data_IF_447063093561
#
_entry.id   IF_447063093561
#
_cell.length_a   1.000
_cell.length_b   1.000
_cell.length_c   1.000
_cell.angle_alpha   90.00
_cell.angle_beta   90.00
_cell.angle_gamma   90.00
#
_symmetry.space_group_name_H-M   'P 1'
#
loop_
_entity.id
_entity.type
_entity.pdbx_description
1 polymer ?
#
# COMPACT_ATOMS: atom_id res chain seq x y z
N UNK A 1 -5.57 -19.40 18.54
CA UNK A 1 -5.00 -17.95 18.27
C UNK A 1 -3.41 -18.38 18.39
N UNK A 2 -3.06 -16.88 17.09
CA UNK A 2 -1.21 -17.46 16.74
C UNK A 2 -0.95 -16.68 18.21
N UNK A 3 -0.26 -17.79 19.13
CA UNK A 3 0.76 -17.89 20.40
C UNK A 3 1.69 -16.62 19.41
N UNK A 4 2.30 -15.69 19.53
CA UNK A 4 3.44 -15.08 18.68
C UNK A 4 4.18 -14.73 20.35
N UNK A 5 5.10 -15.63 19.72
CA UNK A 5 6.22 -15.44 20.70
C UNK A 5 7.15 -13.73 20.80
N UNK A 6 6.91 -13.44 22.07
CA UNK A 6 8.10 -11.68 21.79
C UNK A 6 8.82 -11.55 20.66
N UNK A 7 9.77 -12.56 20.66
CA UNK A 7 10.49 -12.50 19.44
C UNK A 7 10.08 -12.25 18.00
N UNK A 8 8.92 -13.10 17.52
CA UNK A 8 8.10 -12.95 16.30
C UNK A 8 7.55 -11.02 16.57
N UNK A 9 6.96 -10.79 17.51
CA UNK A 9 6.28 -9.21 17.61
C UNK A 9 7.12 -8.20 17.44
N UNK A 10 8.59 -8.41 17.65
CA UNK A 10 9.44 -7.74 18.15
C UNK A 10 10.01 -7.52 15.99
N UNK A 11 10.66 -8.43 15.55
CA UNK A 11 10.63 -8.84 14.38
C UNK A 11 9.50 -8.03 13.35
N UNK A 12 8.44 -8.07 13.57
CA UNK A 12 7.32 -7.92 12.82
C UNK A 12 7.11 -6.22 13.15
N UNK A 13 7.28 -5.51 14.28
CA UNK A 13 7.28 -4.28 14.32
C UNK A 13 8.74 -4.13 13.84
N UNK A 14 9.92 -4.59 13.65
CA UNK A 14 10.91 -3.70 13.17
C UNK A 14 10.74 -3.41 11.47
N UNK A 15 9.97 -5.19 10.92
CA UNK A 15 9.85 -4.92 9.61
C UNK A 15 8.44 -3.57 9.29
N UNK A 16 7.65 -3.71 10.23
CA UNK A 16 6.70 -2.73 10.03
C UNK A 16 7.00 -1.23 9.85
N UNK A 17 8.39 -1.08 10.77
CA UNK A 17 8.79 0.53 10.87
C UNK A 17 9.86 0.53 9.65
N UNK A 18 10.41 -0.54 9.10
CA UNK A 18 10.88 -0.73 7.98
C UNK A 18 10.34 -0.41 7.26
N UNK A 19 9.06 -0.89 6.60
CA UNK A 19 8.37 -0.66 5.56
C UNK A 19 7.73 0.61 5.45
N UNK A 20 7.17 1.37 6.82
CA UNK A 20 6.48 2.79 6.68
C UNK A 20 7.89 3.72 6.28
N UNK A 21 8.78 3.83 6.77
CA UNK A 21 10.24 4.28 6.45
C UNK A 21 10.04 3.85 4.31
N UNK A 22 10.27 3.09 3.83
CA UNK A 22 10.23 2.76 1.99
C UNK A 22 8.61 3.44 2.17
N UNK A 23 7.69 3.07 2.55
CA UNK A 23 6.39 3.65 1.96
C UNK A 23 6.47 5.20 1.91
N UNK A 24 6.75 5.49 2.97
CA UNK A 24 6.74 7.32 3.08
C UNK A 24 7.79 7.81 1.75
N UNK A 25 8.70 6.98 1.55
CA UNK A 25 9.67 7.82 0.28
C UNK A 25 8.88 6.86 -1.07
N UNK A 26 9.01 6.11 -1.43
CA UNK A 26 7.92 5.51 -2.53
C UNK A 26 6.86 4.80 -3.21
N UNK A 27 6.11 4.07 -1.65
CA UNK A 27 4.84 3.55 -1.52
C UNK A 27 4.83 2.75 -1.93
N UNK A 28 6.03 1.87 -1.44
CA UNK A 28 6.27 0.28 -1.90
C UNK A 28 6.05 -0.52 -0.41
N UNK A 29 5.57 -0.33 1.00
CA UNK A 29 6.04 -0.36 2.27
C UNK A 29 5.30 -2.20 2.23
N UNK A 30 4.17 -2.22 1.34
CA UNK A 30 3.80 -3.66 1.30
C UNK A 30 4.26 -4.82 0.76
N UNK A 31 5.38 -4.46 -0.01
CA UNK A 31 6.37 -5.12 -0.24
C UNK A 31 7.35 -5.86 0.99
N UNK A 32 7.03 -5.44 2.13
CA UNK A 32 7.73 -5.83 3.24
C UNK A 32 7.18 -5.91 4.04
N UNK A 33 6.17 -5.65 4.35
CA UNK A 33 4.68 -5.78 5.22
C UNK A 33 4.06 -7.33 4.84
N UNK A 34 3.71 -7.22 3.89
CA UNK A 34 2.94 -8.13 3.67
C UNK A 34 3.59 -9.71 3.47
N UNK A 35 4.93 -9.47 2.93
CA UNK A 35 5.63 -11.22 3.19
C UNK A 35 5.85 -11.16 4.21
N UNK A 36 6.17 -10.20 5.46
CA UNK A 36 6.81 -10.56 6.61
C UNK A 36 5.14 -11.14 7.86
N UNK A 37 4.04 -10.49 7.23
CA UNK A 37 2.84 -10.98 8.03
C UNK A 37 2.49 -12.37 7.23
N UNK A 38 2.42 -13.05 6.16
CA UNK A 38 2.68 -14.33 5.64
C UNK A 38 3.75 -14.99 6.32
N UNK A 39 4.37 -14.70 6.37
CA UNK A 39 5.24 -15.57 7.20
C UNK A 39 5.65 -15.97 8.59
N UNK A 40 4.69 -15.14 9.03
CA UNK A 40 4.44 -15.18 10.41
C UNK A 40 2.62 -15.91 10.54
N UNK A 41 1.99 -16.69 9.71
CA UNK A 41 1.46 -16.97 9.66
C UNK A 41 -0.33 -16.71 9.57
N UNK A 42 -0.08 -15.48 9.32
CA UNK A 42 -1.25 -14.86 9.59
C UNK A 42 -1.73 -15.00 7.89
N UNK A 43 -3.53 -15.02 8.19
CA UNK A 43 -4.57 -15.19 6.82
C UNK A 43 -4.22 -13.80 5.63
N UNK A 44 -4.28 -14.37 4.41
CA UNK A 44 -4.01 -13.17 3.42
C UNK A 44 -5.04 -11.81 3.80
N UNK A 45 -6.07 -12.01 4.12
CA UNK A 45 -6.92 -11.02 4.47
C UNK A 45 -6.64 -10.15 5.30
N UNK A 46 -6.02 -10.88 6.36
CA UNK A 46 -5.69 -10.31 7.57
C UNK A 46 -4.06 -9.70 7.28
N UNK A 47 -3.23 -10.01 6.52
CA UNK A 47 -1.64 -9.71 5.93
C UNK A 47 -1.89 -8.33 4.99
N UNK A 48 -3.05 -8.05 4.21
CA UNK A 48 -3.74 -7.15 3.35
C UNK A 48 -4.41 -5.77 4.16
N UNK A 49 -5.25 -6.63 4.80
CA UNK A 49 -6.12 -5.60 6.04
C UNK A 49 -5.08 -4.85 6.82
N UNK A 50 -3.69 -5.12 7.89
CA UNK A 50 -2.69 -4.62 8.44
C UNK A 50 -2.18 -3.79 7.51
N UNK A 51 -1.73 -4.18 6.50
CA UNK A 51 -0.74 -3.30 5.35
C UNK A 51 -1.38 -2.04 5.34
N UNK A 52 -2.88 -2.10 4.31
CA UNK A 52 -3.55 -1.05 4.33
C UNK A 52 -3.79 -0.50 5.23
N UNK A 53 -3.65 -0.44 6.59
CA UNK A 53 -4.31 0.16 8.09
C UNK A 53 -3.31 1.25 8.52
N UNK A 54 -1.84 -0.32 8.49
CA UNK A 54 -0.55 0.92 8.37
C UNK A 54 0.17 1.59 7.44
N UNK A 55 -0.55 1.36 6.39
CA UNK A 55 -0.34 2.49 5.09
C UNK A 55 -1.19 3.88 5.22
N UNK A 56 -2.20 3.91 6.03
CA UNK A 56 -3.24 5.00 5.32
C UNK A 56 -2.64 6.00 6.99
N UNK A 57 -2.00 5.92 7.55
CA UNK A 57 -0.94 6.46 8.77
C UNK A 57 -0.14 7.27 7.98
N UNK A 58 0.44 6.69 7.35
CA UNK A 58 1.95 6.95 6.58
C UNK A 58 1.10 8.10 5.27
N UNK A 59 0.14 7.84 4.68
CA UNK A 59 -0.18 8.37 3.45
C UNK A 59 -1.00 9.72 4.09
N UNK A 60 -1.86 9.51 5.28
CA UNK A 60 -2.22 10.73 5.96
C UNK A 60 -1.88 11.52 6.28
N UNK A 61 -0.70 10.99 7.36
CA UNK A 61 0.01 11.88 7.88
C UNK A 61 0.88 12.94 6.86
N UNK A 62 1.27 12.44 5.69
CA UNK A 62 1.87 12.85 4.83
C UNK A 62 0.54 14.44 3.67
N UNK A 63 -0.35 13.64 3.56
CA UNK A 63 -1.22 14.42 3.42
C UNK A 63 -1.74 15.84 3.89
N UNK A 64 -1.71 15.38 5.63
CA UNK A 64 -1.87 16.54 6.10
C UNK A 64 -0.67 17.65 6.09
N UNK A 65 0.32 17.18 6.20
CA UNK A 65 1.52 17.54 6.67
C UNK A 65 1.68 18.98 4.40
N UNK A 66 1.46 17.71 3.72
CA UNK A 66 1.61 18.71 2.69
C UNK A 66 0.42 19.82 2.23
N UNK A 67 -0.92 19.68 3.03
CA UNK A 67 -1.78 20.05 2.82
C UNK A 67 -1.52 21.80 3.13
N UNK A 68 -1.24 21.75 4.39
CA UNK A 68 -1.05 22.58 5.47
C UNK A 68 0.44 23.25 5.15
N UNK A 69 1.31 23.14 4.51
CA UNK A 69 2.09 23.60 3.34
C UNK A 69 1.79 24.49 2.78
N UNK A 70 0.38 24.37 2.13
CA UNK A 70 -0.06 24.98 0.60
C UNK A 70 0.59 24.17 -0.79
N UNK A 71 1.27 22.68 -0.63
CA UNK A 71 1.42 22.59 -1.49
C UNK A 71 0.50 21.42 -2.68
N UNK A 72 -0.70 21.02 -1.85
CA UNK A 72 -1.57 20.29 -2.37
C UNK A 72 -2.75 21.10 -1.86
N UNK A 73 -3.57 21.09 -3.48
CA UNK A 73 -5.14 21.61 -3.46
C UNK A 73 -5.75 20.42 -3.44
N UNK A 74 -6.58 20.40 -2.22
CA UNK A 74 -7.37 19.32 -1.08
C UNK A 74 -8.75 19.80 -2.55
N UNK A 75 -9.20 20.81 -2.63
CA UNK A 75 -10.44 20.20 -3.71
C UNK A 75 -10.10 20.08 -5.26
N UNK A 76 -9.21 20.19 -6.06
CA UNK A 76 -8.25 19.68 -7.10
C UNK A 76 -8.38 17.77 -6.83
N UNK A 77 -8.25 17.46 -5.77
CA UNK A 77 -7.39 16.20 -5.20
C UNK A 77 -8.72 15.09 -4.61
N UNK A 78 -10.04 15.90 -4.58
CA UNK A 78 -11.03 14.98 -3.85
C UNK A 78 -11.86 14.50 -4.67
N UNK A 79 -11.97 14.75 -6.03
CA UNK A 79 -12.46 13.48 -6.44
C UNK A 79 -11.77 12.17 -7.11
N UNK A 80 -10.46 11.98 -7.29
CA UNK A 80 -9.67 11.04 -7.26
C UNK A 80 -9.75 10.29 -5.77
N UNK A 81 -9.36 11.25 -4.77
CA UNK A 81 -9.85 10.62 -3.16
C UNK A 81 -10.96 9.74 -3.27
N UNK A 82 -12.15 10.21 -3.88
CA UNK A 82 -13.89 9.54 -3.46
C UNK A 82 -13.54 8.39 -4.28
N UNK A 83 -12.95 8.69 -5.55
CA UNK A 83 -12.83 7.11 -6.94
C UNK A 83 -11.86 5.88 -6.08
N UNK A 84 -10.71 6.43 -5.60
CA UNK A 84 -10.07 5.50 -4.73
C UNK A 84 -10.54 5.19 -3.51
N UNK A 85 -11.69 5.79 -2.43
CA UNK A 85 -12.02 5.33 -1.18
C UNK A 85 -13.43 4.38 -1.38
N UNK A 86 -13.97 4.66 -2.76
CA UNK A 86 -15.25 3.23 -3.40
C UNK A 86 -14.27 2.28 -4.10
N UNK A 87 -13.81 2.13 -4.67
CA UNK A 87 -12.51 1.21 -5.39
C UNK A 87 -11.56 0.48 -4.20
N UNK A 88 -10.97 0.96 -3.08
CA UNK A 88 -10.69 0.75 -2.31
C UNK A 88 -11.64 -0.64 -1.47
N UNK A 89 -12.44 0.62 -1.20
CA UNK A 89 -14.05 -0.26 -0.23
C UNK A 89 -14.59 -1.86 -1.15
N UNK A 90 -14.67 -1.60 -2.66
CA UNK A 90 -15.24 -2.46 -3.39
C UNK A 90 -14.07 -3.31 -3.51
N UNK A 91 -12.90 -2.98 -3.49
CA UNK A 91 -11.59 -4.54 -3.62
C UNK A 91 -11.63 -4.83 -2.03
N UNK A 92 -11.61 -4.45 -0.49
CA UNK A 92 -11.84 -4.79 0.59
C UNK A 92 -13.38 -5.64 0.53
N UNK A 93 -14.38 -5.64 0.25
CA UNK A 93 -15.39 -6.38 0.08
C UNK A 93 -15.08 -7.58 -0.88
N UNK A 94 -14.48 -7.65 -1.83
CA UNK A 94 -14.00 -8.69 -3.05
C UNK A 94 -13.19 -9.43 -2.05
N UNK A 95 -12.02 -9.01 -1.35
CA UNK A 95 -11.16 -10.32 -1.14
C UNK A 95 -12.22 -10.33 0.51
N UNK A 96 -12.91 -10.36 0.96
CA UNK A 96 -13.39 -11.43 1.66
C UNK A 96 -14.41 -12.77 0.64
N UNK A 97 -14.86 -12.46 -0.23
CA UNK A 97 -15.25 -13.37 -0.79
C UNK A 97 -14.28 -14.35 -1.67
N UNK A 98 -13.07 -14.10 -1.50
CA UNK A 98 -12.28 -14.77 -2.74
C UNK A 98 -11.60 -15.95 -2.01
N UNK A 99 -11.27 -17.19 -2.18
CA UNK A 99 -10.99 -18.31 -1.93
C UNK A 99 -9.79 -17.48 -1.23
N UNK A 100 -9.12 -17.82 0.29
CA UNK A 100 -8.37 -17.60 0.79
C UNK A 100 -6.68 -18.52 0.18
N UNK A 101 -7.11 -19.89 -0.36
CA UNK A 101 -6.41 -20.68 -1.25
C UNK A 101 -5.75 -19.78 -2.56
N UNK A 102 -6.56 -19.18 -3.06
CA UNK A 102 -6.44 -18.38 -4.29
C UNK A 102 -5.02 -17.42 -3.78
N UNK A 103 -5.62 -16.16 -2.40
CA UNK A 103 -4.90 -15.59 -2.42
C UNK A 103 -3.43 -15.80 -1.58
N UNK A 104 -3.36 -16.73 -0.76
CA UNK A 104 -2.27 -16.97 -0.57
C UNK A 104 -1.39 -17.72 -1.48
N UNK A 105 -2.05 -18.17 -2.84
CA UNK A 105 -1.00 -18.30 -4.04
C UNK A 105 -0.75 -16.86 -4.96
N UNK A 106 -1.66 -16.86 -4.98
CA UNK A 106 -1.46 -15.34 -6.23
C UNK A 106 -0.63 -14.23 -5.09
N UNK A 107 -0.61 -13.95 -3.92
CA UNK A 107 -0.03 -12.78 -3.20
C UNK A 107 1.54 -13.06 -3.77
N UNK A 108 2.18 -14.15 -2.92
CA UNK A 108 3.66 -14.01 -3.13
C UNK A 108 3.97 -14.39 -4.52
N UNK A 109 3.65 -14.59 -5.57
CA UNK A 109 3.69 -14.14 -7.22
C UNK A 109 3.90 -12.95 -7.91
N UNK A 110 2.58 -12.07 -7.14
CA UNK A 110 2.41 -10.88 -7.56
C UNK A 110 3.40 -9.78 -6.92
N UNK A 111 4.01 -10.07 -5.52
CA UNK A 111 5.06 -9.52 -4.38
C UNK A 111 6.39 -9.30 -5.34
N UNK A 112 6.57 -10.86 -5.78
CA UNK A 112 7.82 -10.80 -6.48
C UNK A 112 8.09 -10.26 -7.89
N UNK A 113 6.46 -10.20 -8.41
CA UNK A 113 6.30 -9.88 -9.68
C UNK A 113 6.86 -8.35 -9.70
N UNK A 114 5.95 -7.54 -8.75
CA UNK A 114 6.19 -6.13 -8.30
C UNK A 114 7.58 -5.62 -7.76
N UNK A 115 8.05 -6.82 -6.93
CA UNK A 115 9.71 -5.93 -6.64
C UNK A 115 10.18 -6.31 -7.78
N UNK A 116 10.31 -7.01 -8.68
CA UNK A 116 11.26 -7.59 -9.92
C UNK A 116 11.05 -6.13 -10.93
N UNK A 117 9.36 -5.67 -10.85
CA UNK A 117 9.35 -4.89 -11.80
C UNK A 117 10.23 -3.35 -11.13
N UNK A 118 10.23 -2.92 -10.25
CA UNK A 118 10.68 -1.93 -9.26
C UNK A 118 12.34 -2.10 -9.57
N UNK A 119 12.86 -3.51 -9.13
CA UNK A 119 14.02 -3.74 -8.82
C UNK A 119 14.92 -3.46 -10.41
N UNK A 120 14.04 -3.88 -11.39
CA UNK A 120 14.37 -3.77 -13.20
C UNK A 120 14.08 -2.73 -13.80
N UNK A 121 13.27 -1.78 -13.65
CA UNK A 121 12.65 -0.59 -14.33
C UNK A 121 13.93 0.26 -14.11
N UNK A 122 14.57 0.50 -15.18
CA UNK A 122 15.55 1.97 -15.62
C UNK A 122 14.83 3.12 -15.33
N UNK A 123 15.36 4.14 -14.78
CA UNK A 123 14.77 5.50 -14.89
C UNK A 123 13.61 6.05 -14.32
N UNK A 124 13.73 5.58 -12.91
CA UNK A 124 12.28 6.01 -11.82
C UNK A 124 13.16 7.75 -11.49
N UNK A 125 13.13 8.68 -12.73
CA UNK A 125 13.48 9.90 -12.74
C UNK A 125 12.45 11.16 -12.43
N UNK A 126 12.66 11.81 -11.30
CA UNK A 126 11.77 12.75 -10.66
C UNK A 126 11.22 13.79 -11.69
N UNK A 127 11.56 13.49 -12.58
CA UNK A 127 11.86 15.00 -13.11
C UNK A 127 10.23 15.61 -13.68
N UNK A 128 9.56 16.27 -12.96
CA UNK A 128 8.28 17.00 -13.37
C UNK A 128 7.81 17.32 -14.52
N UNK A 129 6.75 16.81 -14.87
CA UNK A 129 6.49 16.59 -16.10
C UNK A 129 5.08 17.04 -16.33
N UNK A 130 4.26 18.04 -17.23
CA UNK A 130 3.13 18.76 -17.09
C UNK A 130 2.04 17.79 -17.44
N UNK A 131 0.66 17.74 -16.20
CA UNK A 131 -0.01 17.23 -16.33
C UNK A 131 -0.74 16.41 -18.07
N UNK A 132 -0.57 15.24 -18.43
CA UNK A 132 -1.49 14.70 -19.34
C UNK A 132 -2.53 14.38 -18.96
N UNK A 133 -2.98 14.08 -17.89
CA UNK A 133 -4.32 13.42 -17.47
C UNK A 133 -5.01 14.53 -16.56
N UNK A 134 -6.44 14.93 -16.00
CA UNK A 134 -6.86 15.58 -14.93
C UNK A 134 -7.03 14.52 -14.23
N UNK A 135 -6.90 14.82 -12.77
CA UNK A 135 -6.90 14.27 -11.82
C UNK A 135 -8.20 13.46 -11.36
N UNK A 136 -8.75 13.56 -12.48
CA UNK A 136 -10.38 12.89 -12.83
C UNK A 136 -10.16 11.76 -13.44
N UNK A 137 -9.48 11.92 -14.64
CA UNK A 137 -9.21 11.01 -15.38
C UNK A 137 -7.91 10.07 -15.32
N UNK A 138 -6.92 10.68 -14.66
CA UNK A 138 -6.24 10.05 -13.64
C UNK A 138 -6.59 8.86 -12.93
N UNK A 139 -7.53 9.18 -11.95
CA UNK A 139 -8.39 8.38 -10.65
C UNK A 139 -9.39 7.46 -11.76
N UNK A 140 -9.69 7.58 -12.53
CA UNK A 140 -10.39 6.44 -13.47
C UNK A 140 -9.27 5.86 -14.16
N UNK A 141 -8.57 5.21 -13.93
CA UNK A 141 -7.53 4.67 -14.97
C UNK A 141 -6.60 3.88 -13.63
N UNK A 142 -6.28 4.17 -12.78
CA UNK A 142 -5.08 3.87 -11.76
C UNK A 142 -6.10 3.32 -10.46
#
# INVERSE_FOLDING_TARGET
MIDLTLQTVLILVAAAFAAGFVDSIAGGGGLITIPALLLAGFSPVAALGTNKLQGMFGSGSATIHYAANGQVDLRRQLPSALLALVGGAIGALLATVVPGDFLRALLPLLLIAIALYFALKPNMDDVDRAERLSPFLFGLII
#
